data_IF_183995337949
#
_entry.id   IF_183995337949
#
_cell.length_a   1.000
_cell.length_b   1.000
_cell.length_c   1.000
_cell.angle_alpha   90.00
_cell.angle_beta   90.00
_cell.angle_gamma   90.00
#
_symmetry.space_group_name_H-M   'P 1'
#
loop_
_entity.id
_entity.type
_entity.pdbx_description
1 polymer ?
#
# COMPACT_ATOMS: atom_id res chain seq x y z
N UNK A 1 -8.66 1.48 8.49
CA UNK A 1 -8.82 2.29 7.00
C UNK A 1 -10.20 1.58 6.63
N UNK A 2 -10.51 0.42 6.76
CA UNK A 2 -11.81 -0.05 6.13
C UNK A 2 -13.48 0.18 7.17
N UNK A 3 -13.06 0.61 8.24
CA UNK A 3 -14.36 0.97 9.42
C UNK A 3 -14.65 2.29 9.24
N UNK A 4 -13.18 2.88 8.84
CA UNK A 4 -13.64 4.46 9.04
C UNK A 4 -13.78 5.22 7.76
N UNK A 5 -13.62 4.62 6.27
CA UNK A 5 -13.54 4.69 5.06
C UNK A 5 -14.62 4.33 4.35
N UNK A 6 -15.84 4.03 4.95
CA UNK A 6 -16.78 3.47 4.29
C UNK A 6 -16.62 1.96 4.07
N UNK A 7 -15.61 1.48 3.20
CA UNK A 7 -15.92 -0.07 2.72
C UNK A 7 -16.30 -1.26 3.59
N UNK A 8 -16.31 -1.03 4.72
CA UNK A 8 -17.09 -1.91 5.56
C UNK A 8 -18.33 -1.66 5.79
N UNK A 9 -18.45 -0.33 5.97
CA UNK A 9 -20.27 0.21 5.62
C UNK A 9 -20.64 -0.32 4.65
N UNK A 10 -19.82 0.03 3.63
CA UNK A 10 -20.87 -0.47 1.98
C UNK A 10 -20.98 -2.21 2.25
N UNK A 11 -19.99 -3.07 2.55
CA UNK A 11 -19.82 -4.57 2.29
C UNK A 11 -21.15 -4.85 3.23
N UNK A 12 -21.33 -4.39 4.90
CA UNK A 12 -22.13 -4.86 5.37
C UNK A 12 -23.38 -4.16 4.61
N UNK A 13 -23.56 -3.32 4.04
CA UNK A 13 -25.16 -2.60 3.24
C UNK A 13 -25.65 -3.50 2.00
N UNK A 14 -24.88 -3.60 2.02
CA UNK A 14 -25.47 -4.59 0.54
C UNK A 14 -24.74 -6.25 0.55
N UNK A 15 -24.36 -6.53 1.22
CA UNK A 15 -23.55 -7.89 1.60
C UNK A 15 -24.39 -8.16 2.83
N UNK A 16 -22.91 -9.00 3.74
CA UNK A 16 -22.92 -9.35 5.27
C UNK A 16 -21.46 -9.62 5.56
N UNK A 17 -22.06 -9.07 7.33
CA UNK A 17 -20.53 -8.66 7.78
C UNK A 17 -19.52 -10.54 7.83
N UNK A 18 -20.04 -11.36 7.27
CA UNK A 18 -19.21 -12.23 6.92
C UNK A 18 -18.25 -12.36 5.88
N UNK A 19 -18.88 -11.89 4.99
CA UNK A 19 -18.05 -10.92 3.00
C UNK A 19 -17.46 -9.86 3.62
N UNK A 20 -17.68 -9.07 4.71
CA UNK A 20 -16.24 -8.59 5.25
C UNK A 20 -15.16 -8.86 5.52
N UNK A 21 -15.63 -9.85 6.69
CA UNK A 21 -14.76 -10.52 7.23
C UNK A 21 -13.83 -11.10 5.90
N UNK A 22 -14.38 -12.05 5.28
CA UNK A 22 -13.71 -12.52 3.96
C UNK A 22 -12.85 -11.62 3.45
N UNK A 23 -13.47 -10.38 2.66
CA UNK A 23 -12.02 -9.51 1.90
C UNK A 23 -11.16 -9.11 3.03
N UNK A 24 -11.43 -9.23 4.55
CA UNK A 24 -10.13 -8.84 5.67
C UNK A 24 -9.19 -9.44 5.41
N UNK A 25 -9.60 -11.26 5.21
CA UNK A 25 -8.70 -12.33 5.17
C UNK A 25 -8.04 -12.09 3.47
N UNK A 26 -8.58 -11.71 2.45
CA UNK A 26 -8.16 -12.47 1.49
C UNK A 26 -6.80 -10.96 1.17
N UNK A 27 -7.59 -9.37 1.72
CA UNK A 27 -6.58 -8.05 1.46
C UNK A 27 -5.14 -8.67 2.27
N UNK A 28 -5.43 -9.32 3.53
CA UNK A 28 -3.86 -10.01 4.51
C UNK A 28 -3.12 -10.70 3.48
N UNK A 29 -3.20 -11.19 2.13
CA UNK A 29 -2.81 -12.02 1.46
C UNK A 29 -1.91 -11.59 -0.02
N UNK A 30 -2.58 -10.20 -0.05
CA UNK A 30 -1.92 -9.47 -1.38
C UNK A 30 -0.67 -8.89 -0.70
N UNK A 31 0.23 -9.19 -2.28
CA UNK A 31 1.51 -8.69 -2.28
C UNK A 31 1.81 -7.55 -2.28
N UNK A 32 2.98 -7.00 -0.94
CA UNK A 32 3.00 -5.53 -0.44
C UNK A 32 3.90 -4.97 -1.37
N UNK A 33 4.82 -5.54 -2.60
CA UNK A 33 5.37 -4.90 -3.61
C UNK A 33 6.24 -5.87 -5.24
N UNK A 34 6.26 -4.90 -5.74
CA UNK A 34 6.13 -5.70 -7.04
C UNK A 34 7.69 -5.40 -7.77
N UNK A 35 8.62 -6.54 -8.38
CA UNK A 35 10.23 -5.63 -9.19
C UNK A 35 9.85 -6.15 -10.66
N UNK A 36 9.86 -5.27 -11.10
CA UNK A 36 9.59 -5.46 -12.41
C UNK A 36 11.69 -5.45 -13.28
N UNK A 37 11.81 -6.86 -13.64
CA UNK A 37 13.26 -6.83 -14.36
C UNK A 37 13.98 -6.63 -13.39
N UNK A 38 14.11 -6.09 -12.17
CA UNK A 38 15.30 -6.26 -11.09
C UNK A 38 15.54 -5.37 -11.16
N UNK A 39 14.84 -4.20 -11.89
CA UNK A 39 15.12 -2.72 -12.08
C UNK A 39 14.41 -1.72 -11.45
N UNK A 40 12.66 -2.14 -11.44
CA UNK A 40 11.92 -1.31 -11.01
C UNK A 40 11.16 -1.69 -9.98
N UNK A 41 11.37 -1.34 -9.21
CA UNK A 41 10.37 -1.84 -7.72
C UNK A 41 9.14 -1.09 -7.56
N UNK A 42 7.98 -1.62 -6.48
CA UNK A 42 6.88 -0.38 -6.86
C UNK A 42 6.23 -1.09 -5.86
N UNK A 43 5.57 0.04 -5.06
CA UNK A 43 4.55 -0.21 -3.52
C UNK A 43 3.87 0.56 -3.60
N UNK A 44 3.08 0.38 -2.49
CA UNK A 44 1.78 1.43 -2.01
C UNK A 44 2.25 2.79 -1.78
N UNK A 45 3.17 2.80 -0.61
CA UNK A 45 3.80 4.12 0.04
C UNK A 45 4.95 4.47 -0.63
N UNK A 46 5.82 3.81 0.28
CA UNK A 46 7.39 4.06 0.27
C UNK A 46 8.64 2.97 0.26
N UNK A 47 9.86 3.68 0.90
CA UNK A 47 11.19 3.24 1.46
C UNK A 47 11.00 2.96 2.47
N UNK A 48 11.67 2.79 3.56
CA UNK A 48 11.98 2.48 4.83
C UNK A 48 12.54 3.67 5.41
N UNK A 49 11.89 3.74 6.86
CA UNK A 49 12.58 4.03 8.22
C UNK A 49 14.08 3.72 8.64
N UNK A 50 13.93 2.58 8.08
CA UNK A 50 15.54 2.30 8.59
C UNK A 50 16.33 2.02 7.18
N UNK A 51 17.79 1.94 7.44
CA UNK A 51 18.64 1.55 6.24
C UNK A 51 19.37 0.49 6.27
N UNK A 52 19.23 0.02 4.98
CA UNK A 52 19.78 -1.71 4.90
C UNK A 52 18.25 -2.14 4.43
N UNK A 53 17.79 -2.13 4.28
CA UNK A 53 16.10 -3.14 3.71
C UNK A 53 17.10 -3.56 2.32
N UNK A 54 16.83 -4.72 1.86
CA UNK A 54 17.15 -5.39 0.74
C UNK A 54 15.37 -5.58 0.01
N UNK A 55 15.38 -6.15 -1.07
CA UNK A 55 14.66 -7.13 -1.55
C UNK A 55 14.52 -8.26 -1.10
N UNK A 56 15.37 -9.01 -0.61
CA UNK A 56 15.19 -10.33 0.28
C UNK A 56 14.21 -10.31 1.74
N UNK A 57 14.44 -8.52 2.54
CA UNK A 57 13.93 -8.88 3.76
C UNK A 57 12.12 -8.58 3.02
N UNK A 58 12.00 -7.88 2.00
CA UNK A 58 10.39 -7.88 1.63
C UNK A 58 9.71 -9.42 1.16
N UNK A 59 10.57 -9.60 0.78
CA UNK A 59 10.50 -11.03 0.33
C UNK A 59 9.68 -12.15 1.83
N UNK A 60 10.60 -12.14 2.72
CA UNK A 60 10.16 -12.40 3.88
C UNK A 60 9.66 -11.89 4.71
N UNK A 61 8.73 -10.97 4.70
CA UNK A 61 7.88 -10.18 5.53
C UNK A 61 6.64 -11.04 5.19
N UNK A 62 5.95 -11.65 6.78
CA UNK A 62 5.22 -12.72 7.21
C UNK A 62 3.87 -11.39 6.89
N UNK A 63 3.53 -11.46 5.57
CA UNK A 63 2.34 -10.30 5.74
C UNK A 63 0.74 -10.86 5.67
N UNK A 64 0.93 -11.87 6.35
CA UNK A 64 -0.98 -12.45 6.04
C UNK A 64 -1.34 -12.25 7.35
N UNK A 65 -1.41 -10.78 8.14
CA UNK A 65 -1.78 -10.06 9.03
C UNK A 65 -2.48 -8.24 9.13
N UNK A 66 -2.91 -8.26 9.99
CA UNK A 66 -2.96 -6.44 9.84
C UNK A 66 -1.28 -6.07 9.79
N UNK A 67 -1.46 -4.35 9.27
CA UNK A 67 -0.25 -4.16 9.08
C UNK A 67 0.10 -3.70 10.82
N UNK A 68 1.65 -3.77 11.29
CA UNK A 68 1.77 -3.29 12.44
C UNK A 68 2.00 -1.43 12.49
N UNK A 69 2.06 -0.92 13.86
CA UNK A 69 2.10 0.26 13.69
C UNK A 69 3.47 1.06 13.02
N UNK A 70 4.62 0.14 13.08
CA UNK A 70 5.98 0.29 12.39
C UNK A 70 6.77 -0.99 11.86
N UNK A 71 7.75 -0.23 11.42
CA UNK A 71 8.20 -1.30 10.36
C UNK A 71 8.13 -1.50 8.82
N UNK A 72 9.08 -2.20 7.98
CA UNK A 72 9.03 -2.41 7.18
C UNK A 72 7.69 -2.98 6.39
N UNK A 73 6.56 -3.43 6.79
CA UNK A 73 5.19 -3.49 6.33
C UNK A 73 4.40 -2.18 6.14
N UNK A 74 4.78 -1.63 7.53
CA UNK A 74 4.33 -0.37 7.41
C UNK A 74 4.79 0.83 6.25
N UNK A 75 6.08 0.98 6.56
CA UNK A 75 6.49 1.48 5.59
C UNK A 75 5.89 1.55 3.94
N UNK A 76 6.47 0.08 3.35
CA UNK A 76 5.75 0.10 2.14
C UNK A 76 4.39 0.25 1.64
N UNK A 77 3.36 0.29 3.11
CA UNK A 77 2.07 0.75 2.75
C UNK A 77 1.66 2.05 3.10
N UNK A 78 2.66 2.97 3.84
CA UNK A 78 2.34 4.19 4.71
C UNK A 78 2.93 5.35 4.40
N UNK A 79 4.62 4.84 4.00
CA UNK A 79 5.57 5.87 4.07
C UNK A 79 5.19 6.63 2.57
N UNK A 80 4.70 7.57 2.87
CA UNK A 80 4.53 8.91 1.70
C UNK A 80 5.62 9.78 1.58
N UNK A 81 6.57 10.13 0.18
CA UNK A 81 6.81 11.36 0.12
C UNK A 81 5.48 12.88 -0.35
N UNK A 82 4.81 12.23 -0.90
CA UNK A 82 3.73 13.22 -0.97
C UNK A 82 2.16 13.42 -0.81
N UNK A 83 1.58 14.03 -0.75
CA UNK A 83 -0.02 13.88 -1.15
C UNK A 83 -0.33 13.97 -2.46
N UNK A 84 -2.12 13.97 -2.62
CA UNK A 84 -2.19 13.77 -4.11
C UNK A 84 -1.95 14.66 -5.63
N UNK A 85 -1.68 14.36 -6.15
CA UNK A 85 -0.73 15.13 -7.23
C UNK A 85 -1.84 15.26 -8.55
N UNK A 86 -1.84 16.51 -8.56
CA UNK A 86 -2.51 17.17 -9.62
C UNK A 86 -2.40 16.51 -11.09
N UNK A 87 -1.78 16.28 -11.53
CA UNK A 87 -1.49 16.17 -12.60
C UNK A 87 -1.61 14.27 -12.91
N UNK A 88 -1.74 13.75 -11.66
CA UNK A 88 -2.03 12.25 -11.56
C UNK A 88 -0.94 11.66 -11.43
N UNK A 89 0.51 12.36 -11.52
CA UNK A 89 1.78 11.62 -11.40
C UNK A 89 2.57 12.45 -10.87
N UNK A 90 3.76 12.47 -10.01
CA UNK A 90 5.06 13.02 -10.12
C UNK A 90 6.52 12.53 -9.82
N UNK A 91 7.42 13.37 -10.66
CA UNK A 91 8.63 12.39 -10.62
C UNK A 91 9.68 13.30 -9.68
N UNK A 92 10.00 12.83 -8.60
CA UNK A 92 10.58 13.26 -7.55
C UNK A 92 12.38 12.66 -7.50
N UNK A 93 13.16 13.36 -6.42
CA UNK A 93 14.73 12.77 -6.23
C UNK A 93 15.29 12.61 -7.37
N UNK A 94 15.74 13.25 -8.05
CA UNK A 94 16.17 13.17 -9.68
C UNK A 94 15.98 12.32 -10.53
N UNK A 95 13.95 11.73 -10.41
CA UNK A 95 13.65 10.92 -11.78
C UNK A 95 14.23 9.64 -10.88
N UNK A 96 14.20 9.36 -9.53
CA UNK A 96 14.32 8.07 -8.52
C UNK A 96 13.63 7.59 -7.92
N UNK A 97 11.94 8.45 -7.60
CA UNK A 97 10.91 8.25 -6.92
C UNK A 97 9.17 8.73 -7.82
N UNK A 98 8.83 7.67 -8.43
CA UNK A 98 7.31 8.04 -9.27
C UNK A 98 6.45 7.99 -8.57
N UNK A 99 6.02 9.20 -7.80
CA UNK A 99 4.26 8.47 -7.61
C UNK A 99 3.50 8.96 -9.04
N UNK A 100 2.35 8.08 -8.38
CA UNK A 100 1.07 7.38 -9.55
C UNK A 100 -0.07 7.53 -9.00
N UNK A 101 -1.12 8.51 -9.29
CA UNK A 101 -2.56 8.92 -8.46
C UNK A 101 -3.57 7.90 -9.72
N UNK A 102 -4.50 7.03 -9.67
CA UNK A 102 -5.46 6.81 -10.52
C UNK A 102 -6.63 7.24 -10.35
N UNK A 103 -7.05 7.81 -9.36
CA UNK A 103 -8.32 8.00 -8.66
C UNK A 103 -8.53 9.87 -9.57
N UNK A 104 -9.02 10.55 -10.37
CA UNK A 104 -9.33 11.98 -11.10
C UNK A 104 -10.34 12.35 -10.00
N UNK A 105 -10.41 13.67 -10.02
CA UNK A 105 -11.02 14.45 -9.76
C UNK A 105 -11.47 14.47 -7.82
N UNK A 106 -9.92 13.95 -7.37
CA UNK A 106 -10.12 13.96 -5.81
C UNK A 106 -10.31 14.80 -4.83
N UNK A 107 -10.98 15.51 -4.76
CA UNK A 107 -11.39 16.53 -4.35
C UNK A 107 -12.93 17.04 -3.38
#
# INVERSE_FOLDING_TARGET
>A
MNQIYGFEGEVKAKYTAQMFALFSEVFEWLPLAQCINGRVLIMHGGLFSEDGVTLDDIRKIERNRQPPDSGPMCDLLWSDPHEVKAEGYEVTHGGKCVTVFSAPNYW
#
